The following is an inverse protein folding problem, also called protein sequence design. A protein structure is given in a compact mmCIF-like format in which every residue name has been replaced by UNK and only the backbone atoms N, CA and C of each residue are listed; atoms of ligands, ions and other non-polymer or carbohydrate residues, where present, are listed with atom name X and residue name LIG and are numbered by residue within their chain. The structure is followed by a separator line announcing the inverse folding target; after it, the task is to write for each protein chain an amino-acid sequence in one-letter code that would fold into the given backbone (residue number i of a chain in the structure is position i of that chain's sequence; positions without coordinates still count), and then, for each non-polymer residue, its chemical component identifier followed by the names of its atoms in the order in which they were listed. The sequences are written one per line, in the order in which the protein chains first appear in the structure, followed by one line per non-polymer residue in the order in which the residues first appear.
data_IF_609409537619
#
_entry.id   IF_609409537619
#
_cell.length_a   1.000
_cell.length_b   1.000
_cell.length_c   1.000
_cell.angle_alpha   90.00
_cell.angle_beta   90.00
_cell.angle_gamma   90.00
#
_symmetry.space_group_name_H-M   'P 1'
#
loop_
_entity.id
_entity.type
_entity.pdbx_description
1 polymer ?
#
# COMPACT_ATOMS: atom_id res chain seq x y z
N UNK A 1 10.49 42.81 15.04
CA UNK A 1 10.74 41.96 15.78
C UNK A 1 11.06 41.07 14.39
N UNK A 2 11.37 41.78 13.02
CA UNK A 2 11.27 41.63 11.68
C UNK A 2 12.79 40.81 11.26
N UNK A 3 13.42 39.87 11.62
CA UNK A 3 14.66 39.47 11.46
C UNK A 3 14.51 38.00 10.92
N UNK A 4 13.41 36.90 11.59
CA UNK A 4 13.02 35.47 11.73
C UNK A 4 12.23 35.03 10.73
N UNK A 5 11.32 36.58 10.34
CA UNK A 5 9.97 35.80 9.64
C UNK A 5 10.86 36.00 7.85
N UNK A 6 12.27 35.87 7.42
CA UNK A 6 13.02 35.69 6.37
C UNK A 6 13.18 34.39 5.60
N UNK A 7 13.42 33.45 6.64
CA UNK A 7 13.92 32.44 6.41
C UNK A 7 13.36 31.10 5.82
N UNK A 8 11.44 31.65 6.40
CA UNK A 8 10.56 30.70 6.02
C UNK A 8 9.73 31.43 4.55
N UNK A 9 9.40 31.09 3.52
CA UNK A 9 8.87 32.03 2.50
C UNK A 9 6.89 32.40 2.67
N UNK A 10 7.01 33.48 3.33
CA UNK A 10 5.90 33.88 3.85
C UNK A 10 4.65 32.86 3.80
N UNK A 11 4.95 31.75 4.81
CA UNK A 11 4.05 30.91 5.07
C UNK A 11 3.02 31.18 5.77
N UNK A 12 1.90 31.19 5.54
CA UNK A 12 0.67 31.83 6.22
C UNK A 12 0.15 30.53 7.01
N UNK A 13 -0.14 30.37 8.19
CA UNK A 13 -0.85 29.47 9.29
C UNK A 13 -1.25 28.04 8.52
N UNK A 14 -2.40 28.72 7.44
CA UNK A 14 -3.28 28.20 6.38
C UNK A 14 -3.03 26.83 5.76
N UNK A 15 -1.71 27.36 5.71
CA UNK A 15 -0.73 26.08 4.45
C UNK A 15 -0.86 24.57 5.40
N UNK A 16 -0.20 24.75 6.69
CA UNK A 16 -1.00 23.36 7.63
C UNK A 16 -1.91 22.65 7.32
N UNK A 17 -3.20 23.26 6.97
CA UNK A 17 -4.17 22.64 6.48
C UNK A 17 -3.72 21.87 5.37
N UNK A 18 -2.72 21.59 4.81
CA UNK A 18 -3.04 20.57 3.54
C UNK A 18 -2.00 19.29 4.56
N UNK A 19 -1.63 19.53 5.64
CA UNK A 19 -1.41 18.19 5.89
C UNK A 19 -2.69 16.94 6.30
N UNK A 20 -3.87 17.29 7.00
CA UNK A 20 -4.77 16.75 6.66
C UNK A 20 -5.29 16.21 5.21
N UNK A 21 -4.95 17.41 4.68
CA UNK A 21 -5.16 16.84 3.07
C UNK A 21 -4.21 15.67 2.43
N UNK A 22 -2.91 15.95 2.74
CA UNK A 22 -2.00 15.24 2.72
C UNK A 22 -1.62 13.67 2.76
N UNK A 23 -2.63 13.19 4.64
CA UNK A 23 -2.54 12.62 5.37
C UNK A 23 -3.95 11.53 4.36
N UNK A 24 -4.91 12.73 4.01
CA UNK A 24 -6.35 11.36 3.17
C UNK A 24 -5.37 11.12 2.04
N UNK A 25 -4.31 11.96 1.26
CA UNK A 25 -3.78 11.30 0.11
C UNK A 25 -3.27 10.36 -0.17
N UNK A 26 -1.68 10.59 1.26
CA UNK A 26 -1.94 9.34 1.13
C UNK A 26 -2.15 7.70 1.45
N UNK A 27 -2.91 8.02 2.45
CA UNK A 27 -3.65 7.49 2.56
C UNK A 27 -4.47 6.44 1.46
N UNK A 28 -5.43 7.47 1.23
CA UNK A 28 -5.82 6.43 -0.32
C UNK A 28 -5.37 5.89 -1.10
N UNK A 29 -3.88 6.87 -1.13
CA UNK A 29 -3.30 6.29 -2.57
C UNK A 29 -2.38 4.89 -2.53
N UNK A 30 -1.64 4.83 -0.96
CA UNK A 30 -1.27 3.56 -0.54
C UNK A 30 -2.63 2.06 -0.33
N UNK A 31 -3.62 2.78 -0.56
CA UNK A 31 -4.69 1.79 0.04
C UNK A 31 -5.18 1.40 -1.73
N UNK A 32 -4.98 2.38 -2.46
CA UNK A 32 -5.06 1.85 -4.02
C UNK A 32 -4.32 0.74 -4.49
N UNK A 33 -3.16 1.04 -3.70
CA UNK A 33 -2.07 0.24 -4.28
C UNK A 33 -2.35 -1.32 -3.66
N UNK A 34 -2.37 -0.72 -2.62
CA UNK A 34 -2.46 -2.27 -1.56
C UNK A 34 -3.69 -3.68 -2.09
N UNK A 35 -4.86 -2.69 -2.43
CA UNK A 35 -6.36 -3.61 -3.13
C UNK A 35 -5.96 -4.19 -4.40
N UNK A 36 -4.89 -2.99 -5.20
CA UNK A 36 -4.98 -3.65 -6.54
C UNK A 36 -4.02 -4.71 -6.54
N UNK A 37 -2.86 -4.59 -5.72
CA UNK A 37 -2.31 -5.90 -5.62
C UNK A 37 -2.70 -6.99 -5.26
N UNK A 38 -3.08 -6.69 -4.05
CA UNK A 38 -4.32 -8.21 -3.70
C UNK A 38 -5.21 -8.66 -4.86
N UNK A 39 -6.11 -7.82 -5.37
CA UNK A 39 -6.79 -8.04 -6.40
C UNK A 39 -6.34 -8.93 -7.28
N UNK A 40 -4.69 -8.68 -7.99
CA UNK A 40 -4.20 -9.22 -8.66
C UNK A 40 -3.22 -10.94 -8.09
N UNK A 41 -3.21 -10.99 -6.71
CA UNK A 41 -2.51 -11.87 -6.78
C UNK A 41 -1.66 -11.66 -5.21
N UNK A 42 -1.29 -10.83 -5.81
CA UNK A 42 -0.30 -9.77 -4.03
C UNK A 42 -0.65 -10.10 -2.74
N UNK A 43 -0.69 -11.26 -2.22
CA UNK A 43 -1.48 -11.50 -1.02
C UNK A 43 -0.20 -11.15 0.51
N UNK A 44 0.64 -10.43 -0.13
CA UNK A 44 1.61 -9.99 0.76
C UNK A 44 1.30 -8.69 1.84
N UNK A 45 0.81 -7.59 0.82
CA UNK A 45 0.16 -6.42 1.45
C UNK A 45 -0.80 -6.69 2.92
N UNK A 46 -1.38 -7.91 2.65
CA UNK A 46 -2.29 -8.39 3.79
C UNK A 46 -1.86 -8.91 5.38
N UNK A 47 -0.38 -9.64 5.01
CA UNK A 47 0.48 -9.95 6.07
C UNK A 47 1.09 -8.96 6.77
N UNK A 48 1.43 -8.07 5.48
CA UNK A 48 1.62 -7.01 6.09
C UNK A 48 1.08 -5.92 6.86
N UNK A 49 -0.49 -6.01 6.78
CA UNK A 49 -1.12 -5.44 7.58
C UNK A 49 -0.75 -3.73 7.02
N UNK A 50 -0.78 -3.75 5.58
CA UNK A 50 -1.22 -2.60 4.74
C UNK A 50 -2.11 -2.25 4.12
N UNK A 51 -2.87 -3.21 3.81
CA UNK A 51 -4.41 -2.81 3.83
C UNK A 51 -5.51 -2.19 4.66
N UNK A 52 -4.88 -1.02 4.77
CA UNK A 52 -5.82 -0.19 6.08
C UNK A 52 -5.81 1.12 5.57
N UNK A 53 -7.23 2.00 5.55
CA UNK A 53 -6.80 3.45 5.76
C UNK A 53 -6.12 4.20 6.27
N UNK A 54 -5.83 3.50 7.41
CA UNK A 54 -4.86 3.99 8.78
C UNK A 54 -3.80 5.12 8.32
N UNK A 55 -3.56 6.61 8.14
CA UNK A 55 -3.09 7.17 7.51
C UNK A 55 -1.55 6.76 8.45
N UNK A 56 -1.49 6.99 9.64
CA UNK A 56 -0.49 6.42 10.64
C UNK A 56 0.55 5.32 10.02
N UNK A 57 -0.03 4.39 9.41
CA UNK A 57 0.73 2.93 8.69
C UNK A 57 1.36 3.76 7.36
N UNK A 58 1.20 4.60 6.84
CA UNK A 58 1.69 4.88 5.19
C UNK A 58 2.75 6.34 5.44
N UNK A 59 2.41 7.07 6.64
CA UNK A 59 3.78 7.84 7.02
C UNK A 59 5.42 7.41 6.83
N UNK A 60 6.25 8.09 6.54
CA UNK A 60 7.36 8.46 6.74
C UNK A 60 7.56 9.76 7.85
N UNK A 61 7.93 8.78 9.13
CA UNK A 61 7.76 10.36 9.88
C UNK A 61 8.98 11.30 10.03
N UNK A 62 9.94 10.88 9.12
CA UNK A 62 11.33 11.77 8.70
C UNK A 62 10.94 12.51 7.54
N UNK A 63 9.38 12.43 6.45
CA UNK A 63 9.49 13.18 5.57
C UNK A 63 8.21 14.06 6.05
N UNK A 64 7.52 14.18 6.90
CA UNK A 64 6.75 14.69 7.37
C UNK A 64 7.11 15.51 8.30
N UNK A 65 8.77 15.79 8.90
CA UNK A 65 9.66 16.29 9.14
C UNK A 65 10.37 17.69 8.64
N UNK A 66 10.22 16.78 7.45
CA UNK A 66 11.04 17.32 6.62
C UNK A 66 10.27 18.40 5.66
N UNK A 67 8.54 17.88 5.60
CA UNK A 67 7.77 18.76 5.02
C UNK A 67 7.16 20.14 5.79
N UNK A 68 7.42 19.85 7.65
CA UNK A 68 7.28 21.38 8.27
C UNK A 68 8.45 21.56 8.24
N UNK A 69 9.40 21.38 7.68
CA UNK A 69 10.92 22.52 8.18
C UNK A 69 10.70 23.09 6.43
N UNK A 70 11.06 22.38 5.52
CA UNK A 70 11.57 22.55 4.44
C UNK A 70 9.87 22.80 2.85
N UNK A 71 8.88 22.09 3.30
CA UNK A 71 8.11 22.03 2.39
C UNK A 71 7.62 20.55 1.52
N UNK A 72 9.26 20.17 1.67
CA UNK A 72 8.77 19.06 1.23
C UNK A 72 8.74 17.27 1.85
N UNK A 73 8.24 16.62 1.67
CA UNK A 73 7.94 15.32 2.14
C UNK A 73 7.19 14.10 1.26
N UNK A 74 7.54 13.04 1.36
CA UNK A 74 7.56 11.88 1.14
C UNK A 74 6.94 10.66 1.74
N UNK A 75 5.94 10.13 1.27
CA UNK A 75 5.16 8.65 2.14
C UNK A 75 6.13 7.81 2.57
N UNK A 76 6.19 6.25 2.89
CA UNK A 76 6.87 5.27 2.82
C UNK A 76 6.07 4.59 2.08
N UNK A 77 6.53 4.21 0.65
CA UNK A 77 6.41 3.71 -0.54
C UNK A 77 5.25 1.93 -0.26
N UNK A 78 4.34 1.54 -0.74
CA UNK A 78 4.00 0.56 -1.38
C UNK A 78 5.06 -0.12 -2.05
N UNK A 79 5.35 -1.38 -1.25
CA UNK A 79 6.13 -2.45 -2.30
C UNK A 79 5.53 -3.60 -2.45
N UNK A 80 4.76 -3.66 -3.73
CA UNK A 80 4.30 -5.09 -4.30
C UNK A 80 5.47 -5.85 -4.81
N UNK A 81 5.02 -7.49 -5.18
CA UNK A 81 5.39 -8.36 -6.04
C UNK A 81 5.11 -8.35 -7.22
N UNK A 82 5.66 -7.76 -8.18
CA UNK A 82 5.35 -8.37 -9.74
C UNK A 82 5.54 -9.92 -10.27
N UNK A 83 6.24 -11.05 -9.03
CA UNK A 83 6.28 -11.87 -9.81
C UNK A 83 4.79 -12.81 -9.05
N UNK A 84 4.08 -12.70 -7.88
CA UNK A 84 3.08 -12.65 -7.33
C UNK A 84 1.57 -12.71 -8.25
N UNK A 85 1.83 -11.73 -9.05
CA UNK A 85 0.85 -11.43 -10.01
C UNK A 85 0.29 -12.43 -11.19
N UNK A 86 -0.69 -12.40 -11.65
CA UNK A 86 -1.36 -12.95 -12.79
C UNK A 86 -0.25 -12.85 -14.13
N UNK A 87 -0.88 -11.60 -14.37
CA UNK A 87 0.15 -10.98 -15.95
C UNK A 87 1.26 -9.80 -15.33
N UNK A 88 2.18 -10.36 -14.62
CA UNK A 88 3.18 -9.82 -14.50
C UNK A 88 3.37 -8.66 -14.83
N UNK A 89 3.16 -7.88 -15.76
CA UNK A 89 3.83 -6.48 -15.92
C UNK A 89 2.05 -5.71 -16.97
N UNK A 90 1.06 -6.56 -17.11
CA UNK A 90 -0.25 -5.85 -16.84
C UNK A 90 -0.50 -5.49 -15.27
N UNK A 91 -0.74 -6.33 -14.46
CA UNK A 91 -1.33 -5.96 -13.30
C UNK A 91 -0.29 -5.33 -12.50
N UNK A 92 1.24 -5.01 -12.79
CA UNK A 92 2.05 -4.28 -12.33
C UNK A 92 1.62 -2.76 -12.46
N UNK A 93 1.34 -2.51 -14.03
CA UNK A 93 1.24 -1.48 -14.81
C UNK A 93 -0.36 -0.46 -14.11
N UNK A 94 -1.55 -1.44 -13.90
CA UNK A 94 -2.47 -1.04 -13.09
C UNK A 94 -2.32 -0.68 -11.73
N UNK A 95 -1.56 -1.92 -10.75
CA UNK A 95 -1.01 -1.02 -9.68
C UNK A 95 -0.38 -0.15 -9.24
N UNK A 96 0.52 0.10 -10.03
CA UNK A 96 0.92 1.43 -10.09
C UNK A 96 0.23 2.52 -10.32
N UNK A 97 -1.07 2.62 -11.60
CA UNK A 97 -1.85 3.57 -11.75
C UNK A 97 -3.00 3.97 -10.93
N UNK A 98 -2.98 2.50 -9.91
CA UNK A 98 -3.79 2.87 -8.39
C UNK A 98 -4.04 3.65 -7.73
N UNK A 99 -2.73 3.80 -7.08
CA UNK A 99 -3.06 5.06 -6.39
C UNK A 99 -3.02 6.38 -6.60
N UNK A 100 -2.37 7.29 -8.36
CA UNK A 100 -2.74 7.93 -8.40
C UNK A 100 -4.52 8.17 -8.94
N UNK A 101 -4.47 7.04 -9.24
CA UNK A 101 -6.01 6.99 -9.78
C UNK A 101 -7.31 7.66 -8.55
N UNK A 102 -6.81 6.77 -7.15
CA UNK A 102 -7.52 7.12 -5.75
C UNK A 102 -7.58 8.90 -5.76
N UNK A 103 -6.35 9.13 -5.46
CA UNK A 103 -5.85 10.78 -5.25
C UNK A 103 -6.74 11.32 -6.38
N UNK A 104 -7.02 10.96 -7.83
CA UNK A 104 -7.65 11.87 -8.56
C UNK A 104 -9.18 11.85 -8.42
N UNK A 105 -9.66 10.52 -8.20
CA UNK A 105 -10.62 10.32 -7.58
C UNK A 105 -11.55 10.97 -6.20
N UNK A 106 -10.83 11.44 -5.01
CA UNK A 106 -10.89 11.66 -3.73
C UNK A 106 -11.14 13.00 -4.26
N UNK A 107 -9.94 14.14 -5.30
CA UNK A 107 -9.84 15.06 -5.62
C UNK A 107 -11.61 15.69 -6.45
N UNK A 108 -11.78 14.66 -7.54
CA UNK A 108 -12.56 14.75 -8.21
C UNK A 108 -14.07 15.14 -7.20
N UNK A 109 -14.00 13.83 -6.17
CA UNK A 109 -15.19 13.95 -5.27
C UNK A 109 -15.27 15.32 -4.43
N UNK A 110 -14.15 16.05 -3.36
CA UNK A 110 -14.07 16.72 -2.71
C UNK A 110 -14.34 18.27 -4.04
N UNK A 111 -14.05 18.05 -4.97
CA UNK A 111 -14.07 19.46 -5.89
C UNK A 111 -15.47 19.45 -6.36
N UNK A 112 -16.69 18.51 -6.52
CA UNK A 112 -17.65 18.34 -6.69
C UNK A 112 -18.78 19.03 -5.73
N UNK A 113 -18.40 18.22 -4.43
CA UNK A 113 -19.30 18.12 -3.37
C UNK A 113 -19.03 19.65 -2.67
N UNK A 114 -17.36 19.94 -2.76
CA UNK A 114 -17.74 21.10 -2.27
C UNK A 114 -18.16 22.17 -3.36
N UNK A 115 -18.11 22.12 -4.81
CA UNK A 115 -18.80 23.07 -5.31
C UNK A 115 -20.15 23.24 -5.01
N UNK A 116 -20.92 21.51 -4.77
CA UNK A 116 -22.28 22.39 -4.36
C UNK A 116 -22.20 22.50 -3.22
N UNK A 117 -21.55 22.14 -2.29
CA UNK A 117 -22.05 23.18 -0.68
C UNK A 117 -21.81 24.60 -1.34
N UNK A 118 -20.39 25.12 -1.83
CA UNK A 118 -20.77 26.54 -2.37
C UNK A 118 -21.70 27.35 -3.06
N UNK A 119 -22.08 26.18 -4.12
CA UNK A 119 -23.27 26.71 -4.84
C UNK A 119 -24.51 26.88 -4.07
N UNK A 120 -24.90 26.08 -3.29
CA UNK A 120 -25.81 26.17 -2.13
C UNK A 120 -26.00 27.26 -1.23
N UNK A 121 -24.64 27.90 -0.64
CA UNK A 121 -24.00 28.82 0.16
C UNK A 121 -24.60 29.82 -0.66
N UNK A 122 -24.21 30.15 -1.95
CA UNK A 122 -24.51 30.94 -2.66
C UNK A 122 -25.76 31.05 -2.92
N UNK A 123 -26.63 30.22 -3.30
CA UNK A 123 -28.01 30.50 -3.18
C UNK A 123 -29.16 30.67 -2.27
N UNK A 124 -28.59 30.64 -1.19
CA UNK A 124 -29.35 31.17 0.33
C UNK A 124 -28.83 32.62 0.42
N UNK A 125 -28.15 33.42 -0.54
CA UNK A 125 -27.72 34.49 0.14
C UNK A 125 -26.55 34.54 1.17
N UNK A 126 -25.61 33.55 1.77
CA UNK A 126 -24.90 33.48 2.53
C UNK A 126 -23.82 34.21 2.21
N UNK A 127 -23.23 33.84 1.15
CA UNK A 127 -21.67 34.31 0.29
C UNK A 127 -21.68 35.60 0.09
N UNK A 128 -23.32 36.11 -0.59
CA UNK A 128 -23.33 37.30 -0.73
C UNK A 128 -22.96 37.18 -2.42
N UNK A 129 -22.76 38.14 -3.41
CA UNK A 129 -22.57 38.65 -4.69
C UNK A 129 -21.33 37.98 -5.08
N UNK A 130 -20.30 37.11 -4.31
CA UNK A 130 -18.74 36.79 -4.25
C UNK A 130 -18.77 36.26 -6.03
N UNK A 131 -17.81 36.46 -6.76
CA UNK A 131 -18.23 35.28 -7.88
C UNK A 131 -17.65 33.84 -7.60
N UNK A 132 -18.18 33.13 -8.80
CA UNK A 132 -17.78 31.70 -8.35
C UNK A 132 -16.23 31.15 -8.27
N UNK A 133 -15.44 32.03 -9.08
CA UNK A 133 -14.10 31.59 -9.19
C UNK A 133 -13.25 32.15 -8.28
N UNK A 134 -13.66 33.35 -7.57
CA UNK A 134 -13.52 33.65 -6.05
C UNK A 134 -13.50 33.13 -5.07
N UNK A 135 -14.58 32.22 -5.24
CA UNK A 135 -14.70 31.47 -3.96
C UNK A 135 -14.18 29.97 -3.93
N UNK A 136 -13.96 29.31 -5.02
CA UNK A 136 -13.29 28.12 -5.41
C UNK A 136 -11.58 28.24 -5.98
N UNK A 137 -11.01 29.53 -6.00
CA UNK A 137 -9.48 29.42 -5.75
C UNK A 137 -9.11 30.28 -4.85
N UNK A 138 -9.40 30.50 -4.06
CA UNK A 138 -8.71 30.93 -2.82
C UNK A 138 -7.98 29.66 -2.05
N UNK A 139 -6.63 30.55 -1.39
CA UNK A 139 -5.46 30.05 -0.68
C UNK A 139 -5.48 30.12 1.03
N UNK A 140 -6.28 31.45 1.18
CA UNK A 140 -6.13 32.34 2.75
C UNK A 140 -7.37 32.47 3.05
N UNK A 141 -7.36 32.37 4.37
CA UNK A 141 -8.64 33.09 5.30
C UNK A 141 -9.04 34.45 5.45
N UNK A 142 -7.79 35.02 4.99
CA UNK A 142 -7.75 36.62 4.80
C UNK A 142 -9.22 37.15 3.72
N UNK A 143 -9.19 36.11 2.87
CA UNK A 143 -9.36 36.61 1.55
C UNK A 143 -10.86 36.61 0.99
N UNK A 144 -11.73 36.10 2.57
CA UNK A 144 -13.26 35.79 2.67
C UNK A 144 -14.15 36.67 3.39
N UNK A 145 -13.16 36.62 4.73
CA UNK A 145 -13.84 37.58 5.95
C UNK A 145 -14.43 38.46 5.65
N UNK A 146 -14.62 39.38 4.90
CA UNK A 146 -15.16 40.64 5.14
C UNK A 146 -16.62 41.19 4.34
N UNK A 147 -17.41 39.95 3.89
CA UNK A 147 -18.65 39.60 2.76
C UNK A 147 -20.06 38.47 3.46
N UNK A 148 -19.65 37.78 4.56
CA UNK A 148 -20.28 36.94 4.78
C UNK A 148 -21.45 37.32 5.98
N UNK A 149 -23.04 37.24 5.88
CA UNK A 149 -24.01 37.33 6.65
C UNK A 149 -24.06 36.67 8.02
N UNK A 150 -23.38 35.90 7.97
CA UNK A 150 -23.34 34.95 9.37
C UNK A 150 -22.39 36.32 10.68
N UNK A 151 -22.75 35.25 11.71
CA UNK A 151 -22.30 35.61 13.38
C UNK A 151 -20.47 35.41 13.05
N UNK A 152 -19.94 35.91 13.38
CA UNK A 152 -18.31 35.94 13.63
C UNK A 152 -18.03 34.35 13.69
N UNK A 153 -18.36 33.74 14.93
CA UNK A 153 -17.75 32.44 14.46
C UNK A 153 -18.59 31.69 13.73
N UNK A 154 -19.80 31.89 13.33
CA UNK A 154 -20.23 31.03 11.94
C UNK A 154 -19.71 31.21 11.02
N UNK A 155 -19.50 32.45 10.56
CA UNK A 155 -18.66 33.05 9.29
C UNK A 155 -17.12 32.38 9.53
N UNK A 156 -16.37 32.00 10.22
CA UNK A 156 -14.95 31.39 10.52
C UNK A 156 -15.31 30.25 10.02
N UNK A 157 -16.03 29.56 10.92
CA UNK A 157 -16.41 28.18 10.74
C UNK A 157 -17.09 27.63 9.11
N UNK A 158 -17.49 28.73 8.45
CA UNK A 158 -17.68 28.50 6.96
C UNK A 158 -16.29 28.96 5.66
N UNK A 159 -15.96 29.80 6.42
CA UNK A 159 -14.86 30.04 5.59
C UNK A 159 -13.22 28.60 5.91
N UNK A 160 -13.08 28.51 7.02
CA UNK A 160 -12.38 26.96 7.82
C UNK A 160 -13.14 25.79 6.49
N UNK A 161 -14.29 25.29 6.37
CA UNK A 161 -14.61 24.55 5.66
C UNK A 161 -14.24 24.60 4.05
N UNK A 162 -14.05 25.57 3.52
CA UNK A 162 -14.19 26.11 2.36
C UNK A 162 -12.66 26.07 1.74
N UNK A 163 -11.80 26.54 2.79
CA UNK A 163 -10.22 26.41 2.72
C UNK A 163 -9.46 24.80 2.96
N UNK A 164 -10.25 24.25 3.97
CA UNK A 164 -9.99 22.99 4.48
C UNK A 164 -10.21 21.95 2.97
N UNK A 165 -11.67 22.28 2.66
CA UNK A 165 -11.99 21.74 1.02
C UNK A 165 -11.16 21.82 0.05
N UNK A 166 -10.71 23.33 0.20
CA UNK A 166 -9.58 23.79 -0.92
C UNK A 166 -8.29 22.77 -0.78
N UNK A 167 -7.60 22.98 0.56
CA UNK A 167 -6.18 22.01 0.81
C UNK A 167 -6.64 20.74 0.18
N UNK A 168 -7.53 20.10 0.68
CA UNK A 168 -7.55 18.53 0.61
C UNK A 168 -7.73 17.68 -1.13
N UNK A 169 -8.47 18.71 -1.90
CA UNK A 169 -8.73 18.63 -3.36
C UNK A 169 -7.24 19.46 -3.83
N UNK A 170 -6.25 20.56 -3.60
CA UNK A 170 -5.28 20.41 -4.25
C UNK A 170 -3.77 19.23 -3.98
N UNK A 171 -4.08 18.74 -2.71
CA UNK A 171 -3.18 18.18 -2.01
C UNK A 171 -3.48 16.62 -3.06
N UNK A 172 -4.35 15.74 -3.04
CA UNK A 172 -4.79 14.93 -3.84
C UNK A 172 -4.30 15.32 -5.01
N UNK A 173 -4.82 16.31 -6.06
CA UNK A 173 -4.41 16.60 -7.53
C UNK A 173 -3.14 16.68 -7.54
N UNK A 174 -2.59 17.28 -6.77
CA UNK A 174 -1.06 17.30 -6.97
C UNK A 174 -0.29 16.22 -6.75
N UNK A 175 -0.28 15.36 -5.74
CA UNK A 175 0.03 13.95 -5.21
C UNK A 175 -0.59 12.86 -6.61
N UNK A 176 -1.46 12.64 -7.24
CA UNK A 176 -1.77 11.97 -7.98
C UNK A 176 -1.33 12.54 -9.67
N UNK A 177 -0.82 13.80 -9.54
CA UNK A 177 0.06 14.06 -11.13
C UNK A 177 1.27 14.48 -10.91
N UNK A 178 2.15 14.43 -10.12
CA UNK A 178 3.24 14.25 -9.61
C UNK A 178 3.49 12.33 -9.65
N UNK A 179 3.03 11.51 -9.01
CA UNK A 179 3.07 10.40 -8.92
C UNK A 179 3.15 9.40 -10.44
N UNK A 180 2.22 10.13 -11.20
CA UNK A 180 2.31 9.84 -12.52
C UNK A 180 3.97 10.28 -13.59
N UNK A 181 4.78 11.54 -12.72
CA UNK A 181 5.81 11.35 -13.19
C UNK A 181 6.43 10.25 -14.16
N UNK A 182 7.38 9.89 -14.92
CA UNK A 182 7.89 8.79 -15.34
C UNK A 182 9.49 9.14 -14.12
N UNK A 183 9.55 9.46 -13.21
CA UNK A 183 10.78 9.82 -12.61
C UNK A 183 11.11 8.48 -11.69
N UNK A 184 12.37 7.97 -11.73
CA UNK A 184 12.73 7.36 -10.52
C UNK A 184 12.55 7.55 -9.08
N UNK A 185 11.77 6.07 -8.63
CA UNK A 185 11.01 6.81 -6.90
C UNK A 185 9.40 6.81 -7.39
N UNK A 186 8.92 7.25 -8.44
CA UNK A 186 7.61 7.40 -8.11
C UNK A 186 6.85 6.19 -9.29
N UNK A 187 5.53 6.00 -9.17
CA UNK A 187 4.90 5.33 -9.82
C UNK A 187 4.69 4.91 -11.46
N UNK A 188 4.56 6.26 -11.95
CA UNK A 188 4.92 6.65 -13.15
C UNK A 188 5.86 5.82 -13.76
N UNK A 189 6.93 5.82 -13.10
CA UNK A 189 8.56 5.02 -13.79
C UNK A 189 8.13 3.55 -13.73
N UNK A 190 7.26 2.77 -12.75
CA UNK A 190 7.19 1.80 -12.44
C UNK A 190 5.74 0.99 -13.45
N UNK A 191 4.90 1.82 -13.58
CA UNK A 191 4.00 2.06 -14.73
C UNK A 191 5.01 2.31 -16.00
N UNK A 192 5.53 3.21 -16.60
CA UNK A 192 6.72 2.77 -17.81
C UNK A 192 6.95 1.69 -17.87
N UNK A 193 8.02 1.33 -17.16
CA UNK A 193 8.86 0.21 -17.00
C UNK A 193 8.22 -1.41 -17.20
N UNK A 194 6.67 -1.45 -16.60
CA UNK A 194 5.68 -2.41 -16.75
C UNK A 194 5.09 -2.15 -18.22
N UNK A 195 5.12 -1.25 -18.89
CA UNK A 195 4.42 -1.13 -20.52
C UNK A 195 5.27 -1.35 -21.16
N UNK A 196 6.87 -0.63 -20.69
CA UNK A 196 7.86 -1.41 -22.04
C UNK A 196 7.66 -2.91 -21.89
N UNK A 197 7.91 -3.72 -20.49
CA UNK A 197 7.68 -5.34 -20.43
C UNK A 197 6.89 -5.71 -21.10
N UNK A 198 5.77 -5.50 -21.25
CA UNK A 198 4.34 -5.78 -22.13
C UNK A 198 4.96 -5.78 -23.61
N UNK A 199 5.45 -4.83 -23.78
CA UNK A 199 5.87 -4.45 -25.75
C UNK A 199 7.25 -5.81 -25.75
N UNK A 200 7.78 -6.10 -24.56
CA UNK A 200 9.37 -6.28 -24.88
C UNK A 200 8.74 -8.22 -24.87
N UNK A 201 7.90 -8.45 -24.34
CA UNK A 201 7.35 -9.99 -23.87
C UNK A 201 6.32 -10.01 -24.70
N UNK A 202 5.79 -9.28 -25.65
CA UNK A 202 5.31 -9.72 -27.10
C UNK A 202 6.08 -10.01 -28.06
N UNK A 203 7.09 -9.18 -28.22
CA UNK A 203 8.39 -9.24 -29.73
C UNK A 203 8.95 -10.72 -28.86
N UNK A 204 8.96 -10.97 -27.54
CA UNK A 204 10.01 -12.30 -27.47
C UNK A 204 8.87 -13.61 -27.71
N UNK A 205 7.26 -13.46 -27.33
CA UNK A 205 6.34 -14.34 -27.90
C UNK A 205 6.84 -14.64 -29.26
N UNK A 206 6.61 -13.67 -30.30
CA UNK A 206 6.81 -13.39 -31.63
C UNK A 206 7.98 -14.43 -31.90
N UNK A 207 9.04 -14.04 -31.39
CA UNK A 207 10.32 -14.21 -31.52
C UNK A 207 10.69 -16.13 -31.67
N UNK A 208 10.22 -16.28 -30.16
CA UNK A 208 10.27 -17.85 -29.74
C UNK A 208 9.46 -18.54 -30.34
N UNK A 209 7.87 -18.46 -31.07
CA UNK A 209 7.14 -19.20 -32.29
C UNK A 209 8.16 -19.15 -33.51
N UNK A 210 9.31 -18.16 -34.07
CA UNK A 210 10.05 -18.39 -35.19
C UNK A 210 11.23 -19.03 -34.55
N UNK A 211 11.63 -19.32 -33.55
CA UNK A 211 13.56 -19.71 -33.39
C UNK A 211 13.39 -21.41 -33.01
N UNK A 212 14.60 -22.44 -33.60
CA UNK A 212 14.47 -23.80 -33.40
C UNK A 212 15.40 -23.75 -31.75
N UNK A 213 14.93 -24.74 -31.16
CA UNK A 213 15.50 -24.97 -30.24
C UNK A 213 16.81 -25.38 -29.86
N UNK A 214 17.65 -25.12 -29.07
CA UNK A 214 18.85 -25.49 -28.25
C UNK A 214 19.37 -25.13 -26.75
N UNK A 215 18.91 -26.20 -26.24
CA UNK A 215 19.50 -26.24 -24.97
C UNK A 215 20.77 -26.62 -24.15
N UNK A 216 21.34 -25.95 -23.20
CA UNK A 216 21.80 -26.59 -22.10
C UNK A 216 21.96 -25.84 -21.09
N UNK A 217 21.93 -26.52 -19.75
CA UNK A 217 21.57 -25.64 -18.23
C UNK A 217 22.39 -26.68 -17.23
N UNK A 218 23.91 -26.23 -16.75
CA UNK A 218 24.38 -26.62 -15.35
C UNK A 218 23.83 -26.46 -14.31
N UNK A 219 24.25 -27.62 -13.36
CA UNK A 219 23.66 -27.45 -11.75
C UNK A 219 24.86 -27.53 -10.91
N UNK A 220 24.64 -26.32 -9.71
CA UNK A 220 25.79 -26.77 -8.65
C UNK A 220 25.17 -27.30 -7.41
N UNK A 221 25.56 -28.22 -6.29
CA UNK A 221 25.26 -28.98 -4.85
C UNK A 221 25.20 -27.30 -4.01
N UNK A 222 23.85 -27.62 -3.10
CA UNK A 222 24.69 -27.01 -1.76
C UNK A 222 23.11 -27.51 -0.49
N UNK A 223 23.31 -27.98 0.44
CA UNK A 223 22.23 -28.26 1.22
C UNK A 223 20.74 -27.53 2.06
N UNK A 224 19.90 -27.30 0.85
CA UNK A 224 18.34 -27.03 1.19
C UNK A 224 17.71 -28.33 0.27
N UNK A 225 16.67 -28.32 1.09
CA UNK A 225 15.97 -30.03 0.95
C UNK A 225 15.14 -29.93 -0.35
N UNK A 226 16.14 -30.41 -1.36
CA UNK A 226 15.55 -30.64 -2.84
C UNK A 226 14.99 -31.72 -3.01
N UNK A 227 13.74 -31.95 -3.30
CA UNK A 227 13.15 -33.36 -4.06
C UNK A 227 14.33 -34.41 -4.43
N UNK A 228 14.17 -35.15 -3.86
CA UNK A 228 15.28 -36.80 -4.05
C UNK A 228 14.62 -36.52 -5.69
N UNK A 229 16.28 -36.54 -6.45
CA UNK A 229 15.96 -36.69 -7.79
C UNK A 229 16.35 -38.13 -8.38
N UNK A 230 15.14 -38.96 -8.44
CA UNK A 230 14.96 -40.32 -8.88
C UNK A 230 14.43 -40.04 -10.37
N UNK A 231 15.01 -40.25 -11.33
CA UNK A 231 14.14 -40.64 -12.54
C UNK A 231 13.86 -39.47 -13.21
N UNK A 232 14.65 -39.30 -14.51
CA UNK A 232 14.40 -38.90 -16.01
C UNK A 232 12.81 -38.39 -16.24
N UNK A 233 12.31 -37.29 -15.35
CA UNK A 233 10.88 -37.10 -15.64
C UNK A 233 11.38 -35.29 -15.89
N UNK A 234 10.61 -35.04 -16.88
CA UNK A 234 10.43 -33.30 -17.32
C UNK A 234 10.36 -32.45 -15.77
N UNK A 235 11.20 -31.97 -16.07
CA UNK A 235 11.29 -30.98 -14.69
C UNK A 235 10.08 -29.73 -14.03
N UNK A 236 9.14 -29.97 -12.79
CA UNK A 236 8.29 -29.33 -12.75
C UNK A 236 8.04 -27.89 -12.81
N UNK A 237 7.32 -27.13 -13.27
CA UNK A 237 7.70 -25.71 -12.72
C UNK A 237 7.45 -25.66 -11.44
N UNK A 238 6.71 -26.79 -10.59
CA UNK A 238 7.05 -25.96 -9.32
C UNK A 238 8.66 -26.94 -8.50
N UNK A 239 9.40 -27.76 -9.31
CA UNK A 239 10.75 -27.68 -8.86
C UNK A 239 11.42 -26.24 -9.47
N UNK A 240 11.23 -25.94 -10.60
CA UNK A 240 11.93 -24.99 -10.45
C UNK A 240 11.77 -23.63 -10.12
N UNK A 241 10.69 -23.08 -9.41
CA UNK A 241 9.83 -22.38 -8.61
C UNK A 241 10.73 -22.57 -6.83
N UNK A 242 10.93 -24.08 -6.47
CA UNK A 242 11.47 -24.12 -5.51
C UNK A 242 12.77 -23.64 -5.85
N UNK A 243 13.71 -24.21 -6.26
CA UNK A 243 14.53 -24.21 -6.51
C UNK A 243 15.28 -22.96 -6.64
N UNK A 244 14.46 -21.36 -7.51
CA UNK A 244 14.84 -19.75 -6.96
C UNK A 244 14.44 -19.68 -5.63
N UNK A 245 13.20 -19.97 -4.83
CA UNK A 245 13.05 -19.59 -3.27
C UNK A 245 14.50 -20.41 -2.57
N UNK A 246 14.38 -21.52 -2.79
CA UNK A 246 16.16 -21.93 -1.90
C UNK A 246 16.75 -20.91 -2.10
N UNK A 247 17.51 -20.40 -3.52
CA UNK A 247 18.69 -19.84 -3.61
C UNK A 247 18.77 -18.23 -2.86
N UNK A 248 16.90 -17.70 -3.06
CA UNK A 248 16.48 -16.25 -2.43
C UNK A 248 17.03 -16.67 -0.80
N UNK A 249 16.53 -17.63 -0.34
CA UNK A 249 16.93 -18.19 1.02
C UNK A 249 17.91 -18.16 1.62
N UNK A 250 19.42 -18.69 0.75
CA UNK A 250 20.54 -18.96 0.70
C UNK A 250 21.27 -17.18 1.10
N UNK A 251 20.87 -16.69 0.07
CA UNK A 251 20.86 -14.54 0.39
C UNK A 251 20.83 -14.33 1.41
N UNK A 252 19.76 -14.99 1.67
CA UNK A 252 18.77 -13.72 3.38
C UNK A 252 17.97 -13.55 2.56
N UNK A 253 17.60 -13.45 1.76
CA UNK A 253 16.41 -12.47 0.84
C UNK A 253 15.22 -13.43 1.46
N UNK A 254 14.72 -13.61 2.73
CA UNK A 254 13.39 -14.49 2.98
C UNK A 254 12.48 -13.90 2.33
N UNK A 255 11.76 -12.61 2.00
CA UNK A 255 10.26 -12.40 1.17
C UNK A 255 10.38 -12.93 -0.22
N UNK A 256 11.77 -12.95 -0.74
CA UNK A 256 11.89 -13.08 -2.23
C UNK A 256 11.61 -14.85 -2.27
N UNK A 257 12.16 -15.42 -1.41
CA UNK A 257 12.40 -16.81 -1.25
C UNK A 257 11.10 -17.71 -0.72
N UNK A 258 9.97 -16.65 -0.04
CA UNK A 258 8.20 -17.00 0.89
C UNK A 258 7.64 -16.62 -0.65
N UNK A 259 8.37 -16.03 -1.65
CA UNK A 259 7.23 -15.52 -2.85
C UNK A 259 7.24 -16.82 -4.23
N UNK A 260 8.81 -17.18 -4.17
CA UNK A 260 9.17 -17.88 -4.86
C UNK A 260 8.73 -19.79 -4.11
N UNK A 261 8.45 -19.56 -3.21
CA UNK A 261 7.90 -21.07 -2.67
C UNK A 261 6.18 -21.04 -2.87
N UNK A 262 5.77 -20.29 -2.75
CA UNK A 262 4.41 -19.95 -3.05
C UNK A 262 3.98 -19.94 -4.56
N UNK A 263 5.03 -20.09 -5.48
CA UNK A 263 4.80 -20.46 -6.72
C UNK A 263 4.67 -21.61 -7.17
N UNK A 264 5.98 -22.68 -6.29
CA UNK A 264 6.28 -23.48 -6.22
C UNK A 264 5.05 -24.25 -5.87
N UNK A 265 4.63 -24.01 -4.94
CA UNK A 265 3.05 -24.89 -4.23
C UNK A 265 1.77 -24.48 -5.41
N UNK A 266 1.51 -23.20 -5.76
CA UNK A 266 0.68 -22.61 -6.91
C UNK A 266 0.80 -24.04 -7.90
N UNK A 267 2.27 -24.26 -8.54
CA UNK A 267 1.83 -24.75 -9.53
C UNK A 267 1.98 -26.46 -9.55
N UNK A 268 2.40 -27.12 -8.19
CA UNK A 268 1.81 -28.02 -7.92
C UNK A 268 1.53 -27.82 -5.56
N UNK A 269 -0.04 -27.88 -5.74
CA UNK A 269 -0.42 -28.07 -4.66
C UNK A 269 0.35 -28.98 -3.36
N UNK A 270 0.19 -29.93 -3.89
CA UNK A 270 0.88 -31.14 -2.92
C UNK A 270 2.47 -31.34 -2.74
N UNK A 271 3.68 -30.24 -3.38
CA UNK A 271 4.78 -29.93 -2.80
C UNK A 271 5.26 -29.68 -1.56
N UNK A 272 4.81 -30.71 -0.68
CA UNK A 272 5.65 -30.36 0.22
C UNK A 272 6.48 -29.45 0.96
N UNK A 273 8.26 -29.88 0.02
CA UNK A 273 9.66 -28.86 0.31
C UNK A 273 9.10 -27.49 0.29
N UNK A 274 8.04 -26.69 -0.64
CA UNK A 274 7.60 -25.32 -0.86
C UNK A 274 7.29 -25.00 0.68
N UNK A 275 6.25 -25.52 1.41
CA UNK A 275 5.52 -25.39 2.41
C UNK A 275 6.39 -25.44 3.60
N UNK A 276 7.35 -26.37 3.87
CA UNK A 276 8.45 -26.68 4.40
C UNK A 276 9.40 -25.47 4.80
N UNK A 277 9.96 -25.20 3.71
CA UNK A 277 10.91 -24.36 3.78
C UNK A 277 10.19 -22.45 3.51
N UNK A 278 9.12 -22.36 3.25
CA UNK A 278 8.24 -21.45 3.20
C UNK A 278 7.87 -20.82 4.92
N UNK A 279 7.55 -22.14 5.97
CA UNK A 279 7.69 -22.35 6.78
C UNK A 279 8.91 -21.64 7.69
N UNK A 280 10.03 -22.21 7.60
CA UNK A 280 11.50 -21.53 7.81
C UNK A 280 11.69 -20.60 7.70
N UNK A 281 11.76 -20.12 6.18
CA UNK A 281 12.10 -18.48 5.80
C UNK A 281 10.63 -17.69 6.74
N UNK A 282 9.43 -18.06 7.30
CA UNK A 282 9.08 -16.80 8.06
C UNK A 282 9.53 -17.26 9.79
N UNK A 283 10.03 -18.31 9.61
CA UNK A 283 10.80 -18.30 11.45
C UNK A 283 11.97 -17.53 11.33
N UNK A 284 12.28 -17.64 10.01
CA UNK A 284 13.79 -16.64 10.00
C UNK A 284 13.51 -15.04 10.15
N UNK A 285 12.35 -14.84 9.74
CA UNK A 285 11.40 -13.08 10.01
C UNK A 285 10.87 -13.44 11.28
N UNK A 286 11.21 -13.77 12.45
CA UNK A 286 10.29 -14.06 13.40
C UNK A 286 8.69 -13.95 13.33
N UNK A 287 8.32 -14.33 12.68
CA UNK A 287 7.18 -14.61 11.93
C UNK A 287 6.47 -15.74 11.91
N UNK A 288 5.61 -15.71 13.74
CA UNK A 288 5.77 -17.22 14.10
C UNK A 288 4.31 -17.53 13.50
N UNK A 289 3.17 -17.13 12.80
CA UNK A 289 2.09 -17.59 13.25
C UNK A 289 1.85 -18.45 11.47
N UNK A 290 2.52 -17.13 10.95
CA UNK A 290 2.77 -17.37 9.44
C UNK A 290 3.59 -18.81 8.95
N UNK A 291 4.79 -19.27 10.12
CA UNK A 291 5.55 -20.28 9.78
C UNK A 291 4.80 -21.09 10.50
N UNK A 292 3.89 -21.22 11.32
CA UNK A 292 2.67 -22.11 11.72
C UNK A 292 1.69 -22.60 10.64
N UNK A 293 1.61 -21.89 10.13
CA UNK A 293 0.10 -21.96 8.69
C UNK A 293 1.30 -22.68 7.91
N UNK A 294 2.29 -22.24 7.24
CA UNK A 294 2.94 -22.72 6.48
C UNK A 294 3.06 -23.84 6.34
N UNK A 295 3.90 -24.40 7.77
CA UNK A 295 4.00 -26.05 8.10
C UNK A 295 3.10 -26.77 8.63
N UNK A 296 1.75 -26.24 8.33
CA UNK A 296 0.22 -27.02 8.97
C UNK A 296 -0.25 -27.25 7.61
N UNK A 297 0.03 -26.41 6.01
CA UNK A 297 -0.31 -26.37 5.16
C UNK A 297 0.84 -27.92 4.23
N UNK A 298 1.84 -28.00 5.14
CA UNK A 298 2.91 -29.00 4.72
C UNK A 298 2.39 -30.43 5.26
N UNK A 299 1.85 -30.45 6.36
CA UNK A 299 1.00 -31.73 6.94
C UNK A 299 0.01 -32.18 6.92
N UNK A 300 -0.74 -31.25 5.67
CA UNK A 300 -2.45 -31.58 5.20
C UNK A 300 -1.91 -31.61 3.56
N UNK A 301 -1.47 -30.95 3.01
CA UNK A 301 -1.82 -30.83 1.36
C UNK A 301 0.02 -31.71 1.08
N UNK A 302 1.04 -32.07 1.08
CA UNK A 302 1.95 -32.60 0.70
C UNK A 302 1.82 -34.01 0.55
N UNK A 303 2.50 -34.78 -0.97
CA UNK A 303 2.52 -36.16 -0.82
C UNK A 303 3.07 -36.94 -0.26
N UNK A 304 4.56 -35.95 0.07
CA UNK A 304 5.80 -36.92 0.72
C UNK A 304 5.94 -36.50 2.04
N UNK A 305 5.79 -38.06 2.79
CA UNK A 305 6.09 -38.43 4.53
C UNK A 305 6.62 -37.38 4.62
N UNK A 306 8.28 -37.13 4.40
CA UNK A 306 9.35 -36.88 5.02
C UNK A 306 9.02 -35.35 5.16
N UNK A 307 8.49 -34.51 4.19
CA UNK A 307 7.78 -32.99 4.55
C UNK A 307 7.11 -32.98 5.61
N UNK A 308 5.73 -33.31 6.03
CA UNK A 308 5.18 -33.92 6.78
C UNK A 308 5.52 -33.79 7.99
N UNK A 309 6.69 -34.96 7.89
CA UNK A 309 7.42 -35.09 9.43
C UNK A 309 8.32 -34.11 9.79
N UNK A 310 9.17 -33.39 8.84
CA UNK A 310 9.61 -32.33 9.08
C UNK A 310 9.00 -31.14 9.42
N UNK A 311 7.85 -30.51 9.22
CA UNK A 311 6.67 -29.76 9.18
C UNK A 311 5.97 -30.04 10.84
N UNK A 312 5.96 -31.53 11.16
CA UNK A 312 5.66 -31.70 13.10
C UNK A 312 6.64 -31.31 13.36
N UNK A 313 7.84 -31.91 13.27
CA UNK A 313 8.98 -31.56 14.21
C UNK A 313 9.05 -30.58 14.62
N UNK A 314 9.09 -29.30 13.27
CA UNK A 314 9.20 -27.95 13.27
C UNK A 314 7.97 -27.04 13.96
N UNK A 315 6.80 -27.44 13.78
CA UNK A 315 5.59 -26.64 14.46
C UNK A 315 5.88 -27.37 15.99
N UNK A 316 6.19 -28.81 16.72
CA UNK A 316 6.57 -28.90 17.55
C UNK A 316 7.65 -28.21 18.54
N UNK A 317 8.56 -27.76 17.56
CA UNK A 317 9.53 -26.68 18.13
C UNK A 317 8.98 -25.49 18.46
N UNK A 318 8.23 -25.23 17.54
CA UNK A 318 7.47 -23.58 17.69
C UNK A 318 6.60 -23.68 18.85
N UNK A 319 5.55 -24.64 19.25
CA UNK A 319 5.10 -24.42 20.24
C UNK A 319 5.56 -25.16 21.39
N UNK A 320 5.99 -25.75 21.88
CA UNK A 320 7.21 -25.55 23.17
C UNK A 320 7.73 -24.51 23.37
N UNK A 321 7.70 -23.38 22.32
CA UNK A 321 8.40 -21.68 22.91
C UNK A 321 7.23 -20.99 23.15
N UNK A 322 5.65 -21.81 23.42
CA UNK A 322 4.70 -20.89 23.99
C UNK A 322 3.68 -22.11 25.06
N UNK A 323 3.72 -20.97 25.95
CA UNK A 323 2.36 -21.53 26.86
C UNK A 323 0.72 -21.68 26.44
N UNK A 324 0.08 -22.44 26.11
CA UNK A 324 -1.55 -22.47 25.77
C UNK A 324 -1.52 -22.42 24.18
N UNK A 325 -1.97 -23.65 23.46
CA UNK A 325 -2.26 -23.67 22.66
C UNK A 325 -3.71 -23.18 21.66
N UNK A 326 -3.78 -21.88 21.18
CA UNK A 326 -4.24 -21.09 20.12
C UNK A 326 -5.54 -22.43 19.74
N UNK A 327 -6.46 -22.43 19.92
CA UNK A 327 -7.36 -23.51 19.11
C UNK A 327 -7.54 -22.85 17.69
N UNK A 328 -7.12 -23.52 16.63
CA UNK A 328 -7.45 -23.11 15.18
C UNK A 328 -8.55 -23.98 14.70
N UNK A 329 -9.58 -23.37 14.23
CA UNK A 329 -10.00 -24.93 13.80
C UNK A 329 -10.04 -25.16 12.29
N UNK A 330 -9.99 -26.69 12.25
CA UNK A 330 -9.46 -27.30 11.45
C UNK A 330 -10.37 -27.65 9.96
N UNK A 331 -11.89 -27.17 10.53
CA UNK A 331 -12.41 -27.62 9.53
C UNK A 331 -12.44 -26.90 8.06
N UNK A 332 -11.22 -25.97 7.58
CA UNK A 332 -11.62 -25.74 6.26
C UNK A 332 -10.90 -26.94 5.27
N UNK A 333 -11.01 -28.23 5.59
CA UNK A 333 -10.30 -28.83 4.73
C UNK A 333 -11.41 -29.69 3.65
N UNK A 334 -11.13 -28.73 2.34
CA UNK A 334 -11.76 -30.18 1.31
C UNK A 334 -11.37 -28.48 -0.09
N UNK A 335 -11.40 -27.29 0.36
CA UNK A 335 -11.53 -26.47 -1.25
C UNK A 335 -10.37 -26.17 -2.47
N UNK A 336 -9.15 -26.99 -2.02
CA UNK A 336 -8.46 -27.08 -3.13
C UNK A 336 -7.14 -26.03 -3.51
N UNK A 337 -7.87 -24.92 -2.61
CA UNK A 337 -7.31 -23.69 -2.52
C UNK A 337 -5.92 -23.58 -1.23
N UNK A 338 -5.06 -23.09 -1.27
CA UNK A 338 -4.04 -22.84 -0.48
C UNK A 338 -4.05 -22.04 0.46
N UNK A 339 -4.11 -22.03 1.47
CA UNK A 339 -4.03 -21.56 3.06
C UNK A 339 -3.75 -20.42 3.29
N UNK A 340 -3.18 -19.42 2.31
CA UNK A 340 -2.76 -17.93 2.73
C UNK A 340 -3.28 -17.14 1.48
N UNK A 341 -4.34 -18.15 0.47
CA UNK A 341 -5.40 -17.05 -0.15
C UNK A 341 -6.32 -16.52 0.41
N UNK A 342 -6.85 -16.92 1.90
CA UNK A 342 -7.60 -17.04 2.69
C UNK A 342 -7.59 -16.08 3.89
N UNK A 343 -6.88 -15.17 3.63
CA UNK A 343 -6.71 -13.96 4.54
C UNK A 343 -7.72 -12.48 3.93
N UNK A 344 -8.52 -12.87 4.08
CA UNK A 344 -9.36 -11.36 3.34
C UNK A 344 -9.08 -10.21 4.12
N UNK A 345 -8.81 -9.37 3.11
CA UNK A 345 -8.65 -7.94 4.04
C UNK A 345 -9.56 -7.35 5.13
N UNK A 346 -9.38 -7.00 5.82
CA UNK A 346 -10.49 -6.37 7.14
C UNK A 346 -9.69 -4.53 7.44
N UNK A 347 -10.46 -4.11 5.88
CA UNK A 347 -9.77 -2.28 5.87
C UNK A 347 -10.62 -2.36 7.50
N UNK A 348 -9.41 -1.20 8.58
CA UNK A 348 -10.09 -0.83 9.84
C UNK A 348 -10.79 0.79 9.34
N UNK A 349 -12.39 1.13 8.91
CA UNK A 349 -12.60 1.97 8.82
C UNK A 349 -12.94 2.56 9.82
N UNK A 350 -12.99 2.37 10.99
CA UNK A 350 -13.03 3.11 12.04
C UNK A 350 -11.86 3.78 12.55
N UNK A 351 -10.71 3.21 12.60
CA UNK A 351 -9.50 4.16 12.66
C UNK A 351 -9.19 4.74 11.67
N UNK A 352 -9.33 4.96 10.60
CA UNK A 352 -9.60 6.02 9.56
C UNK A 352 -10.30 6.82 9.54
N UNK A 353 -11.87 6.67 9.96
CA UNK A 353 -12.77 7.67 10.51
C UNK A 353 -12.50 8.74 12.10
N UNK A 354 -11.75 7.70 12.84
CA UNK A 354 -11.67 8.23 13.99
C UNK A 354 -10.21 9.32 13.81
N UNK A 355 -9.26 9.03 13.10
CA UNK A 355 -7.94 9.56 12.69
C UNK A 355 -8.28 10.48 12.00
N UNK A 356 -9.20 10.79 11.23
CA UNK A 356 -9.80 12.05 10.19
C UNK A 356 -10.16 12.81 11.20
N UNK A 357 -11.58 12.55 11.84
CA UNK A 357 -12.40 13.46 12.53
C UNK A 357 -10.74 13.79 14.07
N UNK A 358 -9.71 13.11 14.73
CA UNK A 358 -8.81 13.86 15.59
C UNK A 358 -7.99 14.66 14.79
N UNK A 359 -8.18 14.41 13.88
CA UNK A 359 -6.86 15.44 12.71
C UNK A 359 -7.72 16.90 12.46
N UNK A 360 -8.82 16.51 12.04
CA UNK A 360 -9.77 17.64 11.88
C UNK A 360 -10.17 18.43 12.69
N UNK A 361 -10.78 18.22 14.43
CA UNK A 361 -10.54 18.47 15.16
C UNK A 361 -9.56 19.20 15.99
N UNK A 362 -8.34 18.79 15.94
CA UNK A 362 -6.90 19.52 16.82
C UNK A 362 -6.69 20.09 15.70
N UNK A 363 -6.79 20.53 13.96
CA UNK A 363 -6.31 21.38 13.20
C UNK A 363 -7.20 22.34 13.90
N UNK A 364 -8.58 22.18 13.81
CA UNK A 364 -9.42 23.25 13.78
C UNK A 364 -9.66 23.93 15.56
N UNK A 365 -8.99 22.82 16.67
CA UNK A 365 -8.77 23.84 17.74
C UNK A 365 -7.70 24.29 17.77
N UNK A 366 -6.63 23.58 17.61
CA UNK A 366 -4.52 24.18 17.38
C UNK A 366 -4.94 25.71 16.61
N UNK A 367 -5.41 25.67 15.28
CA UNK A 367 -5.70 26.97 14.89
C UNK A 367 -6.45 27.89 15.75
N UNK A 368 -7.73 27.58 16.17
CA UNK A 368 -8.81 27.89 16.82
C UNK A 368 -8.19 28.73 18.17
N UNK A 369 -7.42 28.04 18.64
CA UNK A 369 -6.29 28.52 20.26
C UNK A 369 -5.16 29.35 19.84
N UNK A 370 -4.47 29.06 18.50
CA UNK A 370 -3.51 30.20 18.64
C UNK A 370 -3.72 30.92 18.17
N UNK A 371 -5.11 31.30 17.42
CA UNK A 371 -5.66 32.82 16.79
C UNK A 371 -6.04 33.77 17.97
N UNK A 372 -6.90 32.91 18.83
CA UNK A 372 -7.41 33.86 20.43
C UNK A 372 -5.88 34.15 21.08
N UNK A 373 -5.08 33.39 21.11
CA UNK A 373 -3.70 34.01 21.61
C UNK A 373 -2.54 34.97 20.97
N UNK A 374 -3.09 35.23 19.80
CA UNK A 374 -2.40 35.47 18.64
C UNK A 374 -2.94 37.09 18.31
N UNK A 375 -4.24 36.99 18.37
CA UNK A 375 -4.53 38.30 17.76
C UNK A 375 -5.31 39.26 19.22
N UNK A 376 -5.38 38.63 19.93
CA UNK A 376 -5.58 38.60 21.73
C UNK A 376 -4.06 40.11 22.12
N UNK A 377 -3.28 40.23 21.08
CA UNK A 377 -2.31 41.42 21.87
C UNK A 377 -2.03 42.44 20.56
#
# INVERSE_FOLDING_TARGET
MDTATSLFPNWHWSYLLIIPGLLIGFSVHELGHSLTAYFFGDTTQVSRGKITPNPFRHIAYFGILLFVLFGIGFPKPLQFDPEEFKDRYLDSFLTAIAGPAANFAVSLLVFVSGGLLIWGLKLSGLLGNQPLDTIFFFTRHSDFTASMSFSDGMRNAVVWIIVFTNRVWVANFVLGAISILPLPGLDGFTALLSLMGMVKEKRIQQLAQTSPASGQELQPKSAIISPTSTTNKKESIADIHFRLGVEYHRQGKFDDAIARYRQAIRADFSYGPAYVNMGLAYKAKNQRNEAIQALKGATQYATDEKSKTQAWAELHNLNSLSDAPAKVDVSAGNSGVAPWTDIKPSPDWIAFLTGLVVLVFLFSCAIGLLLTNLLGK
#
